data_IF_069808032527
#
_entry.id   IF_069808032527
#
_cell.length_a   1.000
_cell.length_b   1.000
_cell.length_c   1.000
_cell.angle_alpha   90.00
_cell.angle_beta   90.00
_cell.angle_gamma   90.00
#
_symmetry.space_group_name_H-M   'P 1'
#
loop_
_entity.id
_entity.type
_entity.pdbx_description
1 polymer ?
#
# COMPACT_ATOMS: atom_id res chain seq x y z
N UNK A 1 -16.80 2.70 23.06
CA UNK A 1 -16.78 2.49 21.67
C UNK A 1 -16.12 2.89 20.63
N UNK A 2 -14.90 2.49 20.34
CA UNK A 2 -13.88 3.28 19.46
C UNK A 2 -14.63 3.56 17.58
N UNK A 3 -14.66 4.53 17.17
CA UNK A 3 -14.67 4.67 15.91
C UNK A 3 -14.04 4.80 15.11
N UNK A 4 -13.63 3.58 13.69
CA UNK A 4 -12.98 3.40 13.07
C UNK A 4 -13.31 3.83 11.54
N UNK A 5 -12.25 4.10 10.99
CA UNK A 5 -12.31 4.34 9.47
C UNK A 5 -11.84 3.47 8.59
N UNK A 6 -12.54 2.64 7.51
CA UNK A 6 -12.00 1.19 7.06
C UNK A 6 -11.60 1.81 5.47
N UNK A 7 -12.20 2.66 5.29
CA UNK A 7 -11.47 3.35 3.71
C UNK A 7 -11.10 4.43 3.42
N UNK A 8 -9.65 4.44 3.69
CA UNK A 8 -8.86 5.46 3.52
C UNK A 8 -7.24 5.00 2.49
N UNK A 9 -6.96 5.63 2.02
CA UNK A 9 -6.02 5.54 1.29
C UNK A 9 -4.60 6.31 1.12
N UNK A 10 -3.57 5.65 2.15
CA UNK A 10 -2.13 5.77 2.49
C UNK A 10 -1.00 5.55 1.54
N UNK A 11 -0.49 6.92 1.01
CA UNK A 11 0.11 6.81 0.26
C UNK A 11 1.92 7.80 0.58
N UNK A 12 2.85 7.13 1.45
CA UNK A 12 3.61 7.54 1.84
C UNK A 12 4.59 7.82 0.52
N UNK A 13 5.26 8.88 0.18
CA UNK A 13 6.05 9.31 -0.98
C UNK A 13 7.66 8.84 -0.44
N UNK A 14 7.89 8.82 0.64
CA UNK A 14 9.90 8.47 0.69
C UNK A 14 10.08 6.88 0.71
N UNK A 15 8.92 6.47 0.65
CA UNK A 15 9.47 4.72 0.29
C UNK A 15 10.15 4.29 -1.34
N UNK A 16 10.13 5.43 -2.03
CA UNK A 16 10.48 5.64 -3.22
C UNK A 16 12.39 5.56 -3.21
N UNK A 17 12.66 6.18 -1.95
CA UNK A 17 13.85 6.54 -1.74
C UNK A 17 14.46 4.91 -1.35
N UNK A 18 14.24 4.05 -1.03
CA UNK A 18 14.11 2.31 -0.93
C UNK A 18 13.91 1.87 -1.82
N UNK A 19 13.80 2.20 -3.22
CA UNK A 19 14.19 1.47 -4.61
C UNK A 19 14.90 1.49 -5.07
N UNK A 20 15.80 0.77 -5.65
CA UNK A 20 16.73 0.71 -6.25
C UNK A 20 16.71 0.25 -7.96
N UNK A 21 16.12 0.85 -8.65
CA UNK A 21 15.42 0.60 -9.97
C UNK A 21 15.34 1.94 -10.90
N UNK A 22 16.04 2.07 -11.90
CA UNK A 22 16.15 3.14 -12.89
C UNK A 22 14.95 3.82 -12.98
N UNK A 23 13.73 2.63 -12.93
CA UNK A 23 12.38 3.42 -13.65
C UNK A 23 11.25 3.12 -12.60
N UNK A 24 11.86 3.41 -11.32
CA UNK A 24 10.87 3.67 -10.10
C UNK A 24 10.46 5.12 -10.03
N UNK A 25 10.22 5.68 -11.05
CA UNK A 25 10.45 6.98 -10.88
C UNK A 25 10.48 8.28 -9.77
N UNK A 26 9.91 9.47 -9.56
CA UNK A 26 10.60 10.43 -8.55
C UNK A 26 9.22 11.07 -8.18
N UNK A 27 9.35 11.96 -7.13
CA UNK A 27 8.34 12.81 -6.53
C UNK A 27 9.05 14.28 -6.35
N UNK A 28 7.88 15.31 -7.21
CA UNK A 28 8.30 16.56 -7.18
C UNK A 28 7.00 17.09 -6.06
N UNK A 29 7.88 18.27 -5.18
CA UNK A 29 7.49 18.55 -4.19
C UNK A 29 6.59 20.13 -5.23
N UNK A 30 5.42 20.34 -4.86
CA UNK A 30 4.75 21.31 -6.17
C UNK A 30 4.34 22.43 -4.71
N UNK A 31 4.23 22.10 -3.48
CA UNK A 31 4.25 22.98 -2.79
C UNK A 31 4.09 22.25 -0.84
N UNK A 32 3.65 23.32 -0.05
CA UNK A 32 3.87 22.27 1.31
C UNK A 32 2.80 21.30 1.76
N UNK A 33 1.87 21.35 0.95
CA UNK A 33 0.36 20.72 0.81
C UNK A 33 0.25 19.61 -0.25
N UNK A 34 1.05 19.98 -1.29
CA UNK A 34 1.37 18.52 -2.56
C UNK A 34 2.32 18.23 -3.30
N UNK A 35 2.44 17.09 -3.54
CA UNK A 35 3.31 16.44 -4.39
C UNK A 35 2.56 16.20 -5.83
N UNK A 36 3.90 15.68 -6.81
CA UNK A 36 3.54 15.44 -7.74
C UNK A 36 4.30 14.15 -8.12
N UNK A 37 4.02 13.00 -8.62
CA UNK A 37 4.85 11.75 -8.59
C UNK A 37 4.92 11.63 -10.53
N UNK A 38 6.17 11.26 -10.78
CA UNK A 38 6.56 11.27 -11.66
C UNK A 38 6.77 9.86 -12.33
N UNK A 39 6.73 8.94 -13.49
CA UNK A 39 7.51 7.63 -14.38
C UNK A 39 7.71 8.31 -15.74
N UNK A 40 8.97 7.68 -15.95
CA UNK A 40 9.37 7.94 -17.66
C UNK A 40 8.97 9.67 -17.67
N UNK A 41 9.53 10.51 -17.40
CA UNK A 41 9.25 11.74 -17.58
C UNK A 41 7.92 12.44 -17.66
N UNK A 42 6.83 11.68 -17.49
CA UNK A 42 5.41 11.66 -17.48
C UNK A 42 4.75 11.82 -16.24
N UNK A 43 4.06 12.92 -16.06
CA UNK A 43 2.89 13.56 -14.75
C UNK A 43 2.31 12.24 -14.88
N UNK A 44 2.41 11.16 -13.37
CA UNK A 44 1.28 9.93 -13.59
C UNK A 44 0.45 10.58 -12.18
N UNK A 45 0.44 11.20 -11.39
CA UNK A 45 -0.41 11.94 -10.38
C UNK A 45 -0.07 12.49 -9.31
N UNK A 46 -0.86 13.21 -8.91
CA UNK A 46 -0.75 14.61 -7.81
C UNK A 46 -1.47 13.99 -6.55
N UNK A 47 -1.26 14.43 -5.99
CA UNK A 47 -1.50 13.89 -3.99
C UNK A 47 -1.46 14.75 -3.50
N UNK A 48 -2.47 15.40 -2.16
CA UNK A 48 -2.26 16.17 -0.77
C UNK A 48 -1.11 15.26 0.09
N UNK A 49 -0.60 16.08 0.77
CA UNK A 49 0.32 15.52 2.07
C UNK A 49 -0.13 14.72 2.94
N UNK A 50 -1.78 15.24 3.06
CA UNK A 50 -2.68 14.37 4.12
C UNK A 50 -2.59 12.96 3.72
N UNK A 51 -2.47 12.48 2.44
CA UNK A 51 -2.31 10.92 2.43
C UNK A 51 -1.21 10.61 3.07
N UNK A 52 -0.03 10.95 3.86
CA UNK A 52 0.95 10.24 4.60
C UNK A 52 1.23 10.99 5.58
N UNK A 53 0.80 12.59 5.10
CA UNK A 53 1.67 13.06 6.80
C UNK A 53 0.94 12.98 8.01
N UNK A 54 1.11 12.16 8.83
CA UNK A 54 0.16 11.55 10.16
C UNK A 54 -0.41 12.52 11.41
N UNK A 55 0.20 13.79 11.19
CA UNK A 55 -0.16 15.12 12.00
C UNK A 55 -1.42 15.46 11.47
N UNK A 56 -1.35 15.53 10.09
CA UNK A 56 -2.63 15.96 9.53
C UNK A 56 -3.70 15.50 9.65
N UNK A 57 -3.30 13.67 9.24
CA UNK A 57 -4.29 12.67 9.45
C UNK A 57 -4.69 12.74 10.93
N UNK A 58 -4.17 12.73 11.46
CA UNK A 58 -4.71 12.57 12.68
C UNK A 58 -6.00 14.13 13.43
N UNK A 59 -5.52 15.29 12.72
CA UNK A 59 -6.32 16.66 12.56
C UNK A 59 -7.84 16.38 11.78
N UNK A 60 -7.11 15.31 10.81
CA UNK A 60 -8.81 15.07 10.47
C UNK A 60 -9.51 14.51 11.05
N UNK A 61 -9.11 13.16 11.51
CA UNK A 61 -9.65 12.15 12.38
C UNK A 61 -10.11 12.67 13.72
N UNK A 62 -9.63 13.96 14.22
CA UNK A 62 -10.18 14.33 15.52
C UNK A 62 -11.65 15.43 15.22
N UNK A 63 -11.31 16.05 14.18
CA UNK A 63 -12.41 16.90 13.57
C UNK A 63 -13.79 16.11 12.89
N UNK A 64 -12.84 14.92 12.16
CA UNK A 64 -14.39 14.29 11.61
C UNK A 64 -14.82 12.75 12.75
N UNK A 65 -14.31 12.90 14.14
CA UNK A 65 -14.83 11.86 15.28
C UNK A 65 -14.27 10.52 15.10
N UNK A 66 -13.63 10.56 14.34
CA UNK A 66 -12.94 8.57 13.95
C UNK A 66 -11.39 8.82 15.18
N UNK A 67 -11.07 7.56 16.20
CA UNK A 67 -10.09 7.59 16.49
C UNK A 67 -9.21 6.29 15.80
N UNK A 68 -9.68 5.19 14.98
CA UNK A 68 -8.93 4.16 14.65
C UNK A 68 -8.75 4.95 12.71
N UNK A 69 -7.44 4.81 11.73
CA UNK A 69 -7.97 4.67 10.56
C UNK A 69 -7.47 3.51 9.97
N UNK A 70 -7.55 2.60 8.89
CA UNK A 70 -7.07 1.19 7.98
C UNK A 70 -6.43 2.24 7.07
N UNK A 71 -5.02 1.49 6.95
CA UNK A 71 -4.34 2.30 6.02
C UNK A 71 -4.04 1.95 4.61
N UNK A 72 -5.06 1.75 3.87
CA UNK A 72 -5.23 1.10 2.74
C UNK A 72 -3.95 1.92 1.51
N UNK A 73 -2.91 1.46 1.14
CA UNK A 73 -2.11 1.57 -0.09
C UNK A 73 -2.90 2.19 -0.88
N UNK A 74 -2.60 3.05 -1.23
CA UNK A 74 -2.99 3.64 -2.61
C UNK A 74 -1.74 3.72 -4.48
N UNK A 75 -1.87 2.42 -4.09
CA UNK A 75 -1.37 1.50 -4.80
C UNK A 75 -1.25 2.02 -7.23
N UNK A 76 -2.20 2.85 -6.93
CA UNK A 76 -2.95 3.16 -8.58
C UNK A 76 -1.96 3.70 -9.52
N UNK A 77 -0.91 4.25 -9.07
CA UNK A 77 0.30 4.81 -9.76
C UNK A 77 1.34 3.68 -10.16
N UNK A 78 1.17 2.54 -9.49
CA UNK A 78 2.01 1.25 -9.42
C UNK A 78 0.99 -0.13 -10.34
N UNK A 79 -0.02 0.10 -10.60
CA UNK A 79 -0.78 -1.16 -11.01
C UNK A 79 0.07 -1.87 -12.17
N UNK A 80 0.01 -3.21 -12.37
CA UNK A 80 0.69 -3.77 -12.54
C UNK A 80 1.23 -4.00 -14.20
N UNK A 81 1.59 -3.01 -14.36
CA UNK A 81 2.49 -2.15 -15.65
C UNK A 81 4.14 -2.35 -15.77
N UNK A 82 4.60 -2.51 -14.40
CA UNK A 82 5.66 -2.64 -13.73
C UNK A 82 6.45 -3.94 -14.58
N UNK A 83 8.01 -4.21 -14.65
CA UNK A 83 8.22 -5.61 -14.69
C UNK A 83 8.50 -5.60 -12.64
N UNK A 84 8.63 -6.94 -12.73
CA UNK A 84 8.80 -7.95 -11.53
C UNK A 84 9.69 -7.41 -10.13
N UNK A 85 11.08 -7.23 -10.77
CA UNK A 85 12.16 -6.58 -10.18
C UNK A 85 11.60 -5.28 -9.96
N UNK A 86 11.17 -4.16 -11.08
CA UNK A 86 10.62 -3.14 -10.04
C UNK A 86 9.66 -3.71 -9.21
N UNK A 87 8.64 -4.25 -9.20
CA UNK A 87 7.24 -4.50 -8.86
C UNK A 87 7.45 -5.33 -7.36
N UNK A 88 8.32 -6.08 -7.44
CA UNK A 88 9.14 -7.09 -5.52
C UNK A 88 9.75 -5.65 -5.10
N UNK A 89 10.65 -4.84 -5.57
CA UNK A 89 11.45 -4.20 -4.98
C UNK A 89 10.63 -2.58 -3.91
N UNK A 90 9.34 -2.42 -5.07
CA UNK A 90 8.13 -1.58 -5.15
C UNK A 90 7.48 -2.00 -3.55
N UNK A 91 6.80 -3.29 -3.79
CA UNK A 91 6.19 -4.00 -2.84
C UNK A 91 7.26 -4.12 -0.66
N UNK A 92 7.75 -4.42 -0.70
CA UNK A 92 9.09 -4.22 0.34
C UNK A 92 8.50 -3.30 0.60
N UNK A 93 9.56 -2.21 -0.25
CA UNK A 93 10.00 -0.83 -0.01
C UNK A 93 8.89 -0.09 0.79
N UNK A 94 7.60 -0.10 0.35
CA UNK A 94 6.38 0.26 0.49
C UNK A 94 6.10 -0.12 2.20
N UNK A 95 6.14 -1.41 1.89
CA UNK A 95 5.54 -2.47 3.27
C UNK A 95 6.32 -2.11 4.53
N UNK A 96 7.53 -1.83 4.34
CA UNK A 96 8.70 -1.88 5.09
C UNK A 96 8.81 0.12 5.67
N UNK A 97 8.11 1.03 4.73
CA UNK A 97 8.12 1.74 5.01
C UNK A 97 6.56 2.29 6.17
N UNK A 98 5.32 1.55 5.36
CA UNK A 98 4.38 1.65 6.26
C UNK A 98 4.73 0.80 7.78
N UNK A 99 5.72 -0.10 7.69
CA UNK A 99 5.38 -0.88 9.08
C UNK A 99 6.07 0.71 10.12
N UNK A 100 7.31 1.08 10.02
CA UNK A 100 8.20 1.84 10.26
C UNK A 100 7.78 3.23 10.53
N UNK A 101 7.23 4.02 10.06
CA UNK A 101 6.25 5.29 9.84
C UNK A 101 5.18 5.02 10.98
N UNK A 102 4.14 4.04 11.03
CA UNK A 102 3.36 3.47 11.97
C UNK A 102 3.79 3.05 12.80
N UNK A 103 4.92 2.72 13.34
CA UNK A 103 5.33 2.33 14.95
C UNK A 103 5.32 2.84 15.55
N UNK A 104 4.67 2.49 16.89
CA UNK A 104 4.29 3.47 17.82
C UNK A 104 3.40 3.94 17.55
N UNK A 105 2.39 3.99 16.57
CA UNK A 105 0.92 4.77 16.21
C UNK A 105 -0.38 4.34 16.50
N UNK A 106 -1.04 4.46 17.53
CA UNK A 106 -1.84 3.56 18.20
C UNK A 106 -3.37 3.93 17.41
N UNK A 107 -3.22 4.84 16.32
CA UNK A 107 -4.64 4.96 16.04
C UNK A 107 -4.41 4.92 13.99
N UNK A 108 -3.78 3.96 14.26
CA UNK A 108 -3.33 3.40 12.78
C UNK A 108 -2.92 2.27 12.25
N UNK A 109 -4.07 1.62 11.31
CA UNK A 109 -3.78 0.10 11.36
C UNK A 109 -3.42 -0.05 9.24
N UNK A 110 -1.83 -0.37 9.63
CA UNK A 110 -1.29 -0.55 8.49
C UNK A 110 -1.87 -1.32 7.52
N UNK A 111 -1.92 -1.30 6.06
CA UNK A 111 -2.30 -2.67 5.10
C UNK A 111 -1.27 -2.75 4.10
N UNK A 112 -1.16 -4.01 3.83
CA UNK A 112 -0.11 -4.65 3.40
C UNK A 112 -0.33 -4.46 1.83
N UNK A 113 0.43 -3.73 0.88
CA UNK A 113 0.44 -3.73 -0.51
C UNK A 113 1.41 -4.90 -0.93
N UNK A 114 0.69 -5.48 -2.36
CA UNK A 114 1.20 -6.45 -3.04
C UNK A 114 1.32 -6.33 -4.20
N UNK A 115 2.52 -7.28 -4.98
CA UNK A 115 2.52 -7.03 -6.38
C UNK A 115 2.23 -8.39 -7.34
N UNK A 116 1.08 -8.57 -7.68
CA UNK A 116 0.29 -10.10 -7.69
C UNK A 116 1.00 -10.22 -8.74
N UNK A 117 1.36 -9.81 -10.14
CA UNK A 117 1.75 -10.26 -11.46
C UNK A 117 3.05 -11.26 -10.58
N UNK A 118 3.52 -11.53 -9.69
CA UNK A 118 4.36 -12.38 -9.07
C UNK A 118 3.84 -12.89 -7.94
N UNK A 119 3.55 -14.01 -8.56
CA UNK A 119 2.19 -14.74 -7.06
C UNK A 119 3.46 -15.07 -6.08
N UNK A 120 4.81 -16.08 -6.76
CA UNK A 120 5.36 -16.64 -5.18
C UNK A 120 6.04 -15.58 -4.28
N UNK A 121 6.31 -14.00 -5.40
CA UNK A 121 7.10 -12.96 -4.94
C UNK A 121 6.25 -11.65 -3.66
N UNK A 122 5.05 -11.82 -3.94
CA UNK A 122 3.47 -11.54 -3.57
C UNK A 122 2.94 -12.26 -1.99
N UNK A 123 3.23 -13.91 -2.41
CA UNK A 123 3.11 -14.99 -1.24
C UNK A 123 4.18 -14.44 -0.09
N UNK A 124 5.32 -14.58 -0.27
CA UNK A 124 6.68 -14.32 0.28
C UNK A 124 6.35 -12.71 1.01
N UNK A 125 5.89 -12.38 0.43
CA UNK A 125 6.22 -10.62 0.92
C UNK A 125 4.58 -10.34 1.73
N UNK A 126 3.79 -11.06 1.50
CA UNK A 126 2.49 -11.80 2.55
C UNK A 126 2.92 -11.86 3.93
N UNK A 127 3.68 -13.29 4.14
CA UNK A 127 4.12 -13.86 5.20
C UNK A 127 5.44 -13.43 5.88
N UNK A 128 6.29 -12.31 4.91
CA UNK A 128 6.91 -11.67 5.77
C UNK A 128 6.23 -9.93 6.73
N UNK A 129 5.61 -9.53 5.79
CA UNK A 129 4.49 -8.86 6.46
C UNK A 129 4.28 -9.14 7.37
N UNK A 130 3.69 -10.47 7.79
CA UNK A 130 3.08 -10.80 8.91
C UNK A 130 4.10 -10.89 10.06
N UNK A 131 4.61 -12.11 9.86
CA UNK A 131 5.88 -12.38 10.78
C UNK A 131 6.76 -11.22 10.85
N UNK A 132 7.23 -10.44 10.59
CA UNK A 132 8.36 -9.52 11.09
C UNK A 132 8.29 -8.24 10.76
N UNK A 133 6.58 -7.58 10.33
CA UNK A 133 6.44 -6.26 10.07
C UNK A 133 4.88 -5.98 10.97
N UNK A 134 4.75 -7.64 11.35
CA UNK A 134 3.19 -6.90 11.82
C UNK A 134 2.10 -6.49 11.21
N UNK A 135 2.41 -6.83 9.89
CA UNK A 135 1.07 -6.16 9.12
C UNK A 135 0.24 -7.47 9.16
N UNK A 136 -1.01 -6.95 9.34
CA UNK A 136 -2.36 -8.12 9.40
C UNK A 136 -3.32 -8.02 8.61
N UNK A 137 -3.02 -7.22 7.49
CA UNK A 137 -4.28 -6.80 6.19
C UNK A 137 -3.57 -6.53 5.12
N UNK A 138 -4.26 -7.02 4.38
CA UNK A 138 -3.70 -7.26 2.51
C UNK A 138 -4.86 -6.19 1.54
N UNK A 139 -4.44 -5.42 0.81
CA UNK A 139 -5.29 -5.13 -0.21
C UNK A 139 -5.16 -5.52 -1.24
N UNK A 140 -5.84 -5.94 -2.30
CA UNK A 140 -6.03 -6.51 -3.12
C UNK A 140 -7.28 -5.55 -4.46
N UNK A 141 -6.70 -5.62 -5.76
CA UNK A 141 -7.61 -5.08 -6.99
C UNK A 141 -8.06 -6.51 -7.23
N UNK A 142 -9.44 -6.53 -8.38
CA UNK A 142 -10.11 -7.22 -8.77
C UNK A 142 -9.65 -7.91 -9.54
N UNK A 143 -8.21 -8.25 -9.67
CA UNK A 143 -7.06 -9.39 -10.30
C UNK A 143 -6.08 -8.60 -11.13
N UNK A 144 -5.36 -9.32 -11.68
CA UNK A 144 -4.22 -8.51 -12.37
C UNK A 144 -4.43 -9.21 -13.91
N UNK A 145 -3.99 -8.12 -14.66
CA UNK A 145 -3.91 -8.25 -16.20
C UNK A 145 -4.93 -9.40 -16.52
N UNK A 146 -5.07 -10.90 -16.86
CA UNK A 146 -6.26 -11.61 -17.76
C UNK A 146 -6.45 -12.53 -16.49
N UNK A 147 -6.08 -12.66 -15.00
CA UNK A 147 -6.33 -13.61 -13.67
C UNK A 147 -7.18 -12.68 -12.92
N UNK A 148 -8.41 -13.29 -12.86
CA UNK A 148 -9.49 -12.46 -11.43
C UNK A 148 -9.20 -12.85 -10.58
N UNK A 149 -9.78 -12.59 -9.65
CA UNK A 149 -9.73 -13.13 -7.83
C UNK A 149 -10.30 -14.71 -7.73
N UNK A 150 -10.80 -15.06 -8.45
CA UNK A 150 -11.15 -16.58 -8.51
C UNK A 150 -10.71 -17.75 -9.21
N UNK A 151 -9.57 -16.96 -9.81
CA UNK A 151 -8.49 -18.40 -10.74
C UNK A 151 -7.69 -18.97 -9.92
N UNK A 152 -7.16 -20.18 -10.33
CA UNK A 152 -6.18 -20.97 -9.56
C UNK A 152 -4.80 -20.44 -9.44
N UNK A 153 -4.78 -19.80 -10.39
CA UNK A 153 -3.33 -18.70 -9.66
C UNK A 153 -3.42 -17.79 -8.57
N UNK A 154 -4.33 -17.18 -7.90
CA UNK A 154 -4.39 -16.40 -6.85
C UNK A 154 -4.43 -17.60 -5.60
N UNK A 155 -4.96 -18.59 -5.59
CA UNK A 155 -5.09 -19.97 -4.85
C UNK A 155 -3.97 -19.20 -3.04
N UNK A 156 -2.74 -19.82 -3.76
CA UNK A 156 -1.14 -19.53 -3.17
C UNK A 156 -1.65 -18.18 -2.02
N UNK A 157 -1.80 -17.43 -2.44
CA UNK A 157 -2.66 -16.07 -1.40
C UNK A 157 -3.53 -16.05 -0.98
N UNK A 158 -5.09 -17.01 -0.97
CA UNK A 158 -5.57 -17.16 0.05
C UNK A 158 -5.47 -17.95 0.92
N UNK A 159 -4.84 -19.19 0.98
CA UNK A 159 -3.96 -20.20 1.62
C UNK A 159 -3.53 -19.45 2.59
N UNK A 160 -2.35 -18.48 2.40
CA UNK A 160 -1.71 -18.02 3.11
C UNK A 160 -2.38 -16.63 4.02
N UNK A 161 -3.24 -16.03 3.46
CA UNK A 161 -4.08 -15.42 4.07
C UNK A 161 -4.95 -15.72 5.27
N UNK A 162 -5.08 -17.14 4.83
CA UNK A 162 -6.00 -17.95 5.75
C UNK A 162 -4.94 -18.55 7.21
N UNK A 163 -4.21 -18.85 6.84
CA UNK A 163 -3.13 -19.74 7.48
C UNK A 163 -2.70 -18.24 8.57
N UNK A 164 -2.71 -17.42 8.40
CA UNK A 164 -2.46 -16.38 9.44
C UNK A 164 -3.48 -15.28 9.76
N UNK A 165 -4.73 -15.79 9.31
CA UNK A 165 -5.91 -14.87 9.62
C UNK A 165 -5.75 -13.74 8.95
N UNK A 166 -5.83 -13.22 7.83
CA UNK A 166 -5.26 -11.75 6.95
C UNK A 166 -6.29 -11.48 6.48
N UNK A 167 -7.13 -10.51 7.20
CA UNK A 167 -8.48 -9.78 6.54
C UNK A 167 -7.58 -9.35 4.72
N UNK A 168 -8.66 -9.88 3.95
CA UNK A 168 -8.69 -9.32 2.62
C UNK A 168 -9.23 -7.77 2.32
N UNK A 169 -9.14 -6.78 1.98
CA UNK A 169 -10.00 -5.56 1.16
C UNK A 169 -9.77 -5.55 -0.41
N UNK A 170 -11.08 -5.92 -0.69
CA UNK A 170 -11.15 -6.16 -2.13
C UNK A 170 -11.28 -4.35 -2.80
N UNK A 171 -10.78 -3.57 -3.74
CA UNK A 171 -10.50 -2.29 -3.75
C UNK A 171 -11.13 -2.68 -5.58
N UNK A 172 -11.86 -2.01 -6.11
CA UNK A 172 -11.87 -1.62 -7.54
C UNK A 172 -10.75 -1.31 -8.20
N UNK A 173 -10.10 -1.44 -8.97
CA UNK A 173 -9.36 -0.88 -10.42
C UNK A 173 -9.75 0.12 -10.74
N UNK A 174 -9.77 1.44 -11.13
CA UNK A 174 -9.91 1.87 -11.31
C UNK A 174 -9.79 2.05 -13.20
#
# INVERSE_FOLDING_TARGET
MKTIDCDTHYWPVDFLDRVNHPDKGYIEREDNDRVAFYRDGKLIHRFPTSRWELDKRKASMDKEGFDIQVMIPDNRPFLYELGDDLGNQMQCAFNDYAAEALDGEDRFIPVCWLYLPDMDGAVKELRRCAEELNIRAVKLTGGYGDCDLDEEPMWPLFEMAEEYDIPILVHPAA
#
